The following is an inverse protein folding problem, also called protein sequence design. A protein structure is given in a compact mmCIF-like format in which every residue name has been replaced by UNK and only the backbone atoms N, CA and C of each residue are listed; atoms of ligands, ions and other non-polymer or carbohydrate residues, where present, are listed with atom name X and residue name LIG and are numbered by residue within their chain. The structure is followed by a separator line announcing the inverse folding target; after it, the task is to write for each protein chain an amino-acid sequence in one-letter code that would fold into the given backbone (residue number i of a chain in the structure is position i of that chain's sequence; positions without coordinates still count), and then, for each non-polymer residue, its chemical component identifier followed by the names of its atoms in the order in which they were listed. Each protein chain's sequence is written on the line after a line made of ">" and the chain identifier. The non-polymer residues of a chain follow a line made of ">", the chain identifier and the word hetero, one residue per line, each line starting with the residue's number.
data_IF_250919215657
#
_entry.id   IF_250919215657
#
_cell.length_a   1.000
_cell.length_b   1.000
_cell.length_c   1.000
_cell.angle_alpha   90.00
_cell.angle_beta   90.00
_cell.angle_gamma   90.00
#
_symmetry.space_group_name_H-M   'P 1'
#
loop_
_entity.id
_entity.type
_entity.pdbx_description
1 polymer ?
#
# COMPACT_ATOMS: atom_id res chain seq x y z
N UNK A 1 -9.59 -7.62 -6.16
CA UNK A 1 -8.97 -6.23 -5.25
C UNK A 1 -7.55 -6.32 -6.44
N UNK A 2 -7.15 -4.83 -6.34
CA UNK A 2 -6.40 -4.75 -7.76
C UNK A 2 -4.89 -4.75 -6.95
N UNK A 3 -3.65 -5.79 -7.34
CA UNK A 3 -2.59 -5.36 -7.02
C UNK A 3 -1.57 -4.42 -7.02
N UNK A 4 -1.52 -3.40 -6.22
CA UNK A 4 -1.30 -1.98 -5.44
C UNK A 4 0.27 -2.38 -5.40
N UNK A 5 0.94 -3.82 -5.25
CA UNK A 5 2.38 -3.83 -5.39
C UNK A 5 2.96 -4.86 -6.34
N UNK A 6 4.26 -4.66 -6.66
CA UNK A 6 5.09 -5.11 -7.73
C UNK A 6 6.05 -5.88 -6.88
N UNK A 7 5.57 -7.05 -6.80
CA UNK A 7 6.10 -8.29 -6.56
C UNK A 7 7.84 -8.12 -6.77
N UNK A 8 8.43 -8.41 -7.95
CA UNK A 8 9.19 -8.11 -7.90
C UNK A 8 10.04 -6.96 -6.96
N UNK A 9 10.21 -5.83 -7.02
CA UNK A 9 10.30 -5.27 -6.65
C UNK A 9 10.19 -5.07 -4.68
N UNK A 10 9.16 -6.29 -4.51
CA UNK A 10 9.48 -6.39 -2.75
C UNK A 10 10.19 -7.16 -2.26
N UNK A 11 11.01 -7.98 -3.65
CA UNK A 11 11.78 -9.19 -3.59
C UNK A 11 13.11 -8.34 -3.48
N UNK A 12 13.60 -7.45 -4.11
CA UNK A 12 15.04 -6.45 -4.03
C UNK A 12 14.88 -6.17 -2.97
N UNK A 13 13.82 -5.46 -2.77
CA UNK A 13 14.01 -4.60 -1.29
C UNK A 13 14.44 -5.62 0.15
N UNK A 14 13.65 -6.95 0.07
CA UNK A 14 13.69 -8.00 1.26
C UNK A 14 14.91 -9.19 0.59
N UNK A 15 16.17 -8.40 -0.32
CA UNK A 15 17.18 -8.97 -0.47
C UNK A 15 18.02 -9.91 0.86
N UNK A 16 18.09 -11.39 0.69
CA UNK A 16 18.44 -11.82 1.39
C UNK A 16 17.58 -12.57 2.11
N UNK A 17 16.27 -12.86 2.25
CA UNK A 17 15.35 -13.43 2.55
C UNK A 17 14.01 -14.32 1.71
N UNK A 18 13.99 -15.84 1.67
CA UNK A 18 13.04 -15.89 0.85
C UNK A 18 11.43 -15.17 1.75
N UNK A 19 10.54 -15.14 0.49
CA UNK A 19 9.66 -14.20 0.81
C UNK A 19 8.51 -15.21 0.63
N UNK A 20 7.47 -15.61 1.61
CA UNK A 20 6.29 -16.52 1.54
C UNK A 20 5.31 -15.94 0.20
N UNK A 21 4.41 -17.17 0.23
CA UNK A 21 3.48 -16.01 -1.28
C UNK A 21 2.77 -15.21 -0.43
N UNK A 22 1.79 -16.12 0.78
CA UNK A 22 1.05 -14.93 0.98
C UNK A 22 1.43 -14.16 1.81
N UNK A 23 2.71 -13.56 2.06
CA UNK A 23 2.95 -12.12 2.23
C UNK A 23 3.29 -11.19 1.34
N UNK A 24 2.95 -11.28 -0.15
CA UNK A 24 2.49 -10.74 -1.03
C UNK A 24 0.92 -9.75 -0.72
N UNK A 25 0.22 -11.12 -0.90
CA UNK A 25 -1.10 -10.82 -0.25
C UNK A 25 -1.65 -9.65 1.08
N UNK A 26 -1.17 -10.09 1.87
CA UNK A 26 -0.65 -9.51 3.23
C UNK A 26 -0.50 -7.72 3.33
N UNK A 27 0.66 -8.06 2.46
CA UNK A 27 1.35 -6.32 2.72
C UNK A 27 0.18 -5.67 1.31
N UNK A 28 -0.30 -6.48 0.15
CA UNK A 28 -1.36 -5.54 -0.51
C UNK A 28 -2.66 -5.36 0.45
N UNK A 29 -3.08 -5.96 0.99
CA UNK A 29 -4.34 -5.32 1.85
C UNK A 29 -3.87 -4.25 3.19
N UNK A 30 -2.15 -4.14 3.31
CA UNK A 30 -2.13 -3.23 4.15
C UNK A 30 -1.85 -2.29 2.98
N UNK A 31 -1.42 -2.17 2.34
CA UNK A 31 -0.99 -0.44 1.39
C UNK A 31 -2.27 -0.43 1.17
N UNK A 32 -3.23 -0.92 0.45
CA UNK A 32 -4.74 -0.75 0.17
C UNK A 32 -5.74 0.26 1.16
N UNK A 33 -5.37 -0.43 2.62
CA UNK A 33 -5.91 -0.20 3.95
C UNK A 33 -4.87 1.32 3.72
N UNK A 34 -4.20 1.59 3.80
CA UNK A 34 -3.43 3.19 4.04
C UNK A 34 -3.87 3.29 3.29
N UNK A 35 -4.01 3.67 1.58
CA UNK A 35 -4.68 4.40 0.50
C UNK A 35 -5.67 4.65 0.87
N UNK A 36 -6.91 3.93 1.10
CA UNK A 36 -8.16 4.12 1.59
C UNK A 36 -8.54 4.98 2.98
N UNK A 37 -7.32 5.21 3.67
CA UNK A 37 -7.09 5.84 5.15
C UNK A 37 -7.08 7.35 4.14
N UNK A 38 -5.85 7.69 3.73
CA UNK A 38 -5.11 8.83 3.20
C UNK A 38 -6.35 9.28 1.75
N UNK A 39 -6.74 8.81 1.16
CA UNK A 39 -7.99 9.46 0.54
C UNK A 39 -9.39 9.75 1.43
N UNK A 40 -9.84 9.11 2.50
CA UNK A 40 -10.92 9.58 3.78
C UNK A 40 -10.40 10.90 4.47
N UNK A 41 -9.07 10.73 4.50
CA UNK A 41 -8.72 12.01 5.20
C UNK A 41 -8.41 13.07 3.86
N UNK A 42 -8.51 12.95 2.77
CA UNK A 42 -8.60 14.08 2.17
C UNK A 42 -9.88 14.64 1.96
N UNK A 43 -10.97 13.32 1.43
CA UNK A 43 -12.48 13.79 1.49
C UNK A 43 -13.03 14.58 2.99
N UNK A 44 -12.13 14.16 3.95
CA UNK A 44 -12.82 15.03 4.98
C UNK A 44 -12.40 16.54 5.77
N UNK A 45 -11.18 16.61 4.48
CA UNK A 45 -10.63 18.04 4.59
C UNK A 45 -11.37 18.54 3.13
N UNK A 46 -12.52 18.31 2.85
CA UNK A 46 -12.86 18.60 1.28
C UNK A 46 -11.98 18.57 0.02
N UNK A 47 -11.03 18.28 0.19
CA UNK A 47 -10.30 17.86 -0.93
C UNK A 47 -10.00 16.58 -1.63
N UNK A 48 -9.82 16.68 -3.14
CA UNK A 48 -9.86 15.68 -4.07
C UNK A 48 -8.60 15.23 -4.37
N UNK A 49 -7.45 16.28 -3.63
CA UNK A 49 -6.13 16.02 -4.22
C UNK A 49 -5.76 15.18 -2.16
N UNK A 50 -5.23 13.80 -2.96
CA UNK A 50 -4.64 13.18 -1.65
C UNK A 50 -3.24 13.85 -1.50
N UNK A 51 -2.97 14.07 -0.18
CA UNK A 51 -1.07 14.76 0.11
C UNK A 51 -0.76 14.21 0.72
N UNK A 52 0.87 14.64 1.28
CA UNK A 52 1.63 13.33 1.90
C UNK A 52 1.09 13.53 3.11
N UNK A 53 0.42 14.46 4.01
CA UNK A 53 0.01 14.62 5.58
C UNK A 53 -1.39 13.53 5.44
N UNK A 54 -1.81 12.78 4.03
CA UNK A 54 -3.38 12.39 4.56
C UNK A 54 -2.45 10.49 4.63
N UNK A 55 -1.46 10.40 4.32
CA UNK A 55 -0.69 9.00 4.42
C UNK A 55 -0.59 8.79 5.99
#
# INVERSE_FOLDING_TARGET
>A
MVDLIVKAAVKEQLEGHNVASDFYDALDDEVASVLENAARRADENDRKTVQPRDL
#
